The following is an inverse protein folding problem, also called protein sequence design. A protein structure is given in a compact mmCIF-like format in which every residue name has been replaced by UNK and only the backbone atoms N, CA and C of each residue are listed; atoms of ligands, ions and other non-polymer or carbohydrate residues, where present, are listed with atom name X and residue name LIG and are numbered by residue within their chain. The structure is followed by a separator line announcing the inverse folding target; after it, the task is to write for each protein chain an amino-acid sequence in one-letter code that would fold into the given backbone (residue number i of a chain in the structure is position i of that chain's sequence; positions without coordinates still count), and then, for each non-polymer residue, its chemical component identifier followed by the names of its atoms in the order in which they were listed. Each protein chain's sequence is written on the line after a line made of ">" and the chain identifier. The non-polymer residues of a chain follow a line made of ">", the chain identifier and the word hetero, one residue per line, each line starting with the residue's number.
data_IF_966529654708
#
_entry.id   IF_966529654708
#
_cell.length_a   1.000
_cell.length_b   1.000
_cell.length_c   1.000
_cell.angle_alpha   90.00
_cell.angle_beta   90.00
_cell.angle_gamma   90.00
#
_symmetry.space_group_name_H-M   'P 1'
#
loop_
_entity.id
_entity.type
_entity.pdbx_description
1 polymer ?
#
# COMPACT_ATOMS: atom_id res chain seq x y z
N UNK A 1 -3.54 -10.89 34.94
CA UNK A 1 -3.90 -10.15 34.55
C UNK A 1 -3.90 -10.46 32.79
N UNK A 2 -5.27 -9.99 32.29
CA UNK A 2 -5.55 -10.25 30.74
C UNK A 2 -4.78 -8.74 30.41
N UNK A 3 -3.69 -8.77 29.44
CA UNK A 3 -3.77 -7.55 28.44
C UNK A 3 -4.73 -8.18 27.56
N UNK A 4 -5.39 -7.14 27.51
CA UNK A 4 -6.70 -7.56 26.06
C UNK A 4 -5.83 -7.25 25.09
N UNK A 5 -6.25 -8.38 24.04
CA UNK A 5 -5.96 -8.51 22.33
C UNK A 5 -6.70 -6.84 22.54
N UNK A 6 -6.55 -5.73 22.96
CA UNK A 6 -7.05 -4.61 22.26
C UNK A 6 -6.29 -3.89 21.07
N UNK A 7 -6.50 -4.41 19.81
CA UNK A 7 -6.93 -3.69 18.68
C UNK A 7 -5.46 -3.12 17.99
N UNK A 8 -4.48 -4.66 17.89
CA UNK A 8 -3.86 -3.84 16.87
C UNK A 8 -4.60 -3.18 15.62
N UNK A 9 -5.32 -2.47 15.56
CA UNK A 9 -5.67 -1.82 14.53
C UNK A 9 -5.34 -0.58 13.78
N UNK A 10 -4.36 -0.40 13.12
CA UNK A 10 -3.02 -0.02 12.24
C UNK A 10 -3.72 0.77 11.33
N UNK A 11 -3.61 2.07 10.94
CA UNK A 11 -3.60 2.13 9.40
C UNK A 11 -2.46 2.37 8.53
N UNK A 12 -2.18 2.00 8.20
CA UNK A 12 -0.78 1.97 6.74
C UNK A 12 -1.15 2.61 5.92
N UNK A 13 -0.09 3.73 5.45
CA UNK A 13 -0.13 4.43 3.97
C UNK A 13 1.00 4.75 3.71
N UNK A 14 1.39 4.04 2.50
CA UNK A 14 2.21 4.88 1.73
C UNK A 14 2.35 5.99 1.05
N UNK A 15 3.12 7.07 1.26
CA UNK A 15 3.24 8.20 0.22
C UNK A 15 3.18 8.03 -1.44
N UNK A 16 2.29 8.06 -2.18
CA UNK A 16 1.77 7.82 -3.92
C UNK A 16 3.26 8.33 -4.52
N UNK A 17 4.26 9.00 -3.86
CA UNK A 17 5.81 9.20 -4.61
C UNK A 17 6.95 8.58 -3.74
N UNK A 18 6.21 7.31 -2.67
CA UNK A 18 7.88 7.11 -2.30
C UNK A 18 7.17 5.34 -1.98
N UNK A 19 8.50 4.79 -1.71
CA UNK A 19 8.55 3.01 -1.34
C UNK A 19 8.10 2.89 0.06
N UNK A 20 8.33 4.06 0.90
CA UNK A 20 8.49 3.84 2.08
C UNK A 20 6.93 3.67 2.79
N UNK A 21 6.59 2.43 3.68
CA UNK A 21 5.39 2.54 4.88
C UNK A 21 6.01 2.28 6.42
N UNK A 22 4.57 2.84 6.43
CA UNK A 22 4.70 3.49 7.71
C UNK A 22 3.03 2.93 8.39
N UNK A 23 3.34 2.73 9.65
CA UNK A 23 1.69 2.91 10.29
C UNK A 23 1.91 3.55 11.34
N UNK A 24 0.37 3.64 12.22
CA UNK A 24 0.19 4.59 13.09
C UNK A 24 -0.93 3.55 14.23
N UNK A 25 -0.96 3.79 15.50
CA UNK A 25 -2.03 3.26 16.23
C UNK A 25 -3.60 3.56 15.89
N UNK A 26 -4.38 3.44 15.16
CA UNK A 26 -5.95 3.81 15.13
C UNK A 26 -6.21 4.81 16.42
N UNK A 27 -6.12 3.87 17.77
CA UNK A 27 -6.35 4.71 19.03
C UNK A 27 -5.27 6.34 19.30
N UNK A 28 -4.29 6.33 18.79
CA UNK A 28 -3.57 7.83 18.62
C UNK A 28 -3.84 8.86 17.33
N UNK A 29 -4.87 8.27 16.65
CA UNK A 29 -5.73 8.85 15.57
C UNK A 29 -7.44 9.53 16.31
N UNK A 30 -7.80 9.13 16.82
CA UNK A 30 -9.03 9.09 17.88
C UNK A 30 -8.87 9.34 19.11
N UNK A 31 -7.58 9.60 19.61
CA UNK A 31 -7.31 10.06 21.12
C UNK A 31 -7.38 11.94 20.96
N UNK A 32 -8.42 12.14 21.45
CA UNK A 32 -8.78 13.75 21.64
C UNK A 32 -7.86 14.50 22.65
N UNK A 33 -7.25 13.74 23.19
CA UNK A 33 -6.25 14.42 24.29
C UNK A 33 -4.64 14.05 23.43
N UNK A 34 -4.32 13.52 22.59
CA UNK A 34 -3.19 13.95 21.62
C UNK A 34 -2.64 15.03 21.02
N UNK A 35 -2.21 16.09 21.33
CA UNK A 35 -1.96 17.06 20.21
C UNK A 35 -1.37 16.60 19.23
N UNK A 36 -1.26 17.79 17.72
CA UNK A 36 -0.90 17.49 16.31
C UNK A 36 0.89 17.03 17.00
N UNK A 37 1.54 17.52 17.85
CA UNK A 37 2.90 17.57 18.02
C UNK A 37 3.45 16.65 18.56
N UNK A 38 2.64 15.79 19.18
CA UNK A 38 2.92 14.08 20.07
C UNK A 38 2.37 13.26 18.81
N UNK A 39 1.25 13.20 18.12
CA UNK A 39 0.92 12.32 16.79
C UNK A 39 2.37 11.77 15.98
N UNK A 40 3.33 12.26 15.26
CA UNK A 40 4.43 11.81 14.78
C UNK A 40 5.26 10.86 15.48
N UNK A 41 5.21 11.08 16.88
CA UNK A 41 5.97 10.21 17.77
C UNK A 41 5.33 8.46 17.99
N UNK A 42 3.90 8.69 17.46
CA UNK A 42 3.43 7.26 17.38
C UNK A 42 3.44 6.68 16.13
N UNK A 43 4.05 7.24 15.01
CA UNK A 43 3.95 7.12 13.63
C UNK A 43 5.37 5.93 13.55
N UNK A 44 5.68 4.53 13.18
CA UNK A 44 6.37 3.41 13.18
C UNK A 44 6.57 3.05 11.45
N UNK A 45 8.28 3.68 11.51
CA UNK A 45 8.57 3.23 9.88
C UNK A 45 8.29 1.82 9.32
N UNK A 46 7.94 1.25 8.82
CA UNK A 46 7.76 -0.43 8.41
C UNK A 46 9.02 -0.95 7.80
N UNK A 47 9.03 -0.17 6.62
CA UNK A 47 10.57 -0.32 5.79
C UNK A 47 9.60 0.05 4.04
N UNK A 48 10.15 -0.89 3.37
CA UNK A 48 10.14 -0.16 1.99
C UNK A 48 9.43 -1.20 1.26
N UNK A 49 8.27 -1.36 0.19
CA UNK A 49 7.74 -2.21 -0.08
C UNK A 49 7.63 -1.12 -1.97
N UNK A 50 6.60 -1.97 -2.43
CA UNK A 50 6.07 -1.31 -4.09
C UNK A 50 5.35 -0.02 -3.56
N UNK A 51 5.76 0.54 -4.89
CA UNK A 51 5.10 2.23 -4.95
C UNK A 51 3.66 1.67 -4.79
N UNK A 52 2.29 2.31 -4.49
CA UNK A 52 1.07 1.63 -4.54
C UNK A 52 0.38 2.90 -4.68
N UNK A 53 -0.56 2.72 -5.59
CA UNK A 53 -1.79 4.45 -5.80
C UNK A 53 -2.50 4.06 -4.49
N UNK A 54 -3.15 2.53 -3.75
CA UNK A 54 -4.04 2.67 -3.09
C UNK A 54 -3.55 0.96 -2.19
N UNK A 55 -4.32 1.34 -1.51
CA UNK A 55 -4.11 -0.02 -0.11
C UNK A 55 -5.00 -0.34 0.54
N UNK A 56 -5.73 -1.84 0.59
CA UNK A 56 -6.17 -2.08 1.61
C UNK A 56 -5.93 -3.69 2.60
N UNK A 57 -6.56 -3.44 3.85
CA UNK A 57 -5.87 -4.43 4.71
C UNK A 57 -7.11 -5.37 5.32
N UNK A 58 -7.03 -6.22 4.58
CA UNK A 58 -8.03 -7.62 5.32
C UNK A 58 -7.89 -7.58 6.99
N UNK A 59 -8.99 -8.89 7.02
CA UNK A 59 -8.75 -8.98 8.76
C UNK A 59 -8.08 -9.60 9.40
N UNK A 60 -7.26 -10.79 8.39
CA UNK A 60 -5.57 -11.31 8.65
C UNK A 60 -4.92 -10.18 9.45
N UNK A 61 -4.56 -8.89 8.64
CA UNK A 61 -3.46 -8.09 8.78
C UNK A 61 -2.94 -7.80 7.46
N UNK A 62 -2.88 -8.52 6.56
CA UNK A 62 -2.65 -8.69 5.31
C UNK A 62 -3.13 -7.34 4.12
N UNK A 63 -2.46 -6.60 4.31
CA UNK A 63 -2.47 -5.41 3.00
C UNK A 63 -2.47 -5.72 1.41
N UNK A 64 -3.04 -5.47 0.84
CA UNK A 64 -3.38 -5.85 -0.76
C UNK A 64 -3.36 -3.57 -1.52
N UNK A 65 -2.29 -3.97 -2.62
CA UNK A 65 -2.05 -2.64 -2.98
C UNK A 65 -1.40 -2.74 -4.69
N UNK A 66 -2.34 -1.64 -5.08
CA UNK A 66 -1.72 -1.64 -6.57
C UNK A 66 -0.20 -1.19 -6.91
N UNK A 67 0.25 -1.87 -7.72
CA UNK A 67 2.08 -1.75 -7.53
C UNK A 67 1.90 -0.93 -9.07
N UNK A 68 2.14 0.26 -9.41
CA UNK A 68 1.83 1.21 -10.14
C UNK A 68 3.23 1.25 -11.30
N UNK A 69 4.46 0.42 -10.32
CA UNK A 69 5.40 0.01 -11.57
C UNK A 69 5.66 -0.87 -12.63
N UNK A 70 4.77 -1.93 -11.77
CA UNK A 70 4.18 -3.41 -12.97
C UNK A 70 3.50 -3.59 -13.19
N UNK A 71 2.72 -2.82 -13.40
CA UNK A 71 0.91 -3.17 -13.39
C UNK A 71 0.45 -4.70 -12.92
N UNK A 72 1.05 -4.78 -11.82
CA UNK A 72 0.26 -5.80 -10.55
C UNK A 72 -0.52 -5.01 -9.69
N UNK A 73 -0.73 -6.57 -8.98
CA UNK A 73 -1.51 -6.13 -7.64
C UNK A 73 -0.80 -7.06 -6.35
N UNK A 74 -0.44 -6.60 -4.88
CA UNK A 74 1.21 -7.16 -4.50
C UNK A 74 0.11 -7.35 -3.32
N UNK A 75 0.26 -8.36 -2.56
CA UNK A 75 -0.11 -8.87 -1.34
C UNK A 75 0.89 -8.43 -0.37
N UNK A 76 1.48 -7.51 0.97
CA UNK A 76 2.17 -7.24 1.32
C UNK A 76 2.05 -7.78 2.74
N UNK A 77 2.67 -8.99 3.57
CA UNK A 77 2.25 -9.08 5.04
C UNK A 77 3.50 -8.23 5.80
N UNK A 78 3.17 -7.95 6.99
CA UNK A 78 4.25 -7.30 8.31
C UNK A 78 3.88 -8.37 8.77
N UNK A 79 5.35 -8.75 9.13
CA UNK A 79 5.66 -9.60 10.39
C UNK A 79 5.39 -9.26 11.49
N UNK A 80 4.85 -9.99 12.06
CA UNK A 80 4.28 -9.24 13.80
C UNK A 80 5.95 -9.13 14.73
N UNK A 81 6.59 -10.02 14.82
CA UNK A 81 8.24 -9.96 15.95
C UNK A 81 8.68 -8.79 14.98
N UNK A 82 8.80 -9.03 13.76
CA UNK A 82 10.47 -8.05 13.77
C UNK A 82 9.73 -6.48 12.37
N UNK A 83 8.38 -6.81 12.54
CA UNK A 83 7.64 -5.69 11.55
C UNK A 83 8.21 -5.49 10.29
N UNK A 84 8.94 -6.05 10.30
CA UNK A 84 9.50 -5.89 8.44
C UNK A 84 8.36 -6.47 7.50
N UNK A 85 8.38 -5.93 6.55
CA UNK A 85 7.34 -6.03 5.02
C UNK A 85 7.87 -7.38 4.58
N UNK A 86 6.87 -7.89 4.12
CA UNK A 86 7.24 -9.24 3.28
C UNK A 86 6.03 -9.07 1.75
N UNK A 87 6.27 -8.84 0.59
CA UNK A 87 5.70 -8.71 -0.33
C UNK A 87 6.10 -9.74 -0.93
N UNK A 88 4.57 -10.12 -1.92
CA UNK A 88 4.47 -11.23 -2.79
C UNK A 88 3.64 -10.73 -3.88
N UNK A 89 3.75 -10.97 -5.21
CA UNK A 89 2.84 -10.75 -6.18
C UNK A 89 1.43 -11.89 -5.88
N UNK A 90 0.23 -10.85 -6.00
CA UNK A 90 -0.90 -11.06 -6.24
C UNK A 90 -1.43 -11.78 -6.85
N UNK A 91 -1.50 -10.70 -8.17
CA UNK A 91 -2.42 -10.54 -9.50
C UNK A 91 -1.89 -9.63 -10.49
N UNK A 92 -0.99 -10.49 -11.66
CA UNK A 92 -0.75 -9.51 -12.44
C UNK A 92 -1.32 -9.53 -13.67
N UNK A 93 -2.12 -8.30 -14.40
CA UNK A 93 -2.98 -8.30 -14.97
C UNK A 93 -2.60 -7.11 -16.27
N UNK A 94 -1.68 -7.48 -17.14
CA UNK A 94 -1.10 -6.37 -18.09
C UNK A 94 -2.00 -5.51 -19.09
N UNK A 95 -2.12 -4.53 -19.55
CA UNK A 95 -3.38 -3.64 -19.60
C UNK A 95 -4.69 -3.40 -19.27
N UNK A 96 -4.89 -4.14 -17.78
CA UNK A 96 -5.90 -4.32 -17.35
C UNK A 96 -5.50 -3.80 -15.82
N UNK A 97 -4.37 -3.82 -15.18
CA UNK A 97 -4.11 -3.10 -14.43
C UNK A 97 -3.03 -2.13 -14.50
N UNK A 98 -3.63 -0.73 -15.06
CA UNK A 98 -2.40 0.09 -14.79
C UNK A 98 -2.08 1.29 -13.78
N UNK A 99 -3.15 1.49 -12.97
CA UNK A 99 -3.18 2.41 -12.14
C UNK A 99 -4.50 1.76 -10.53
N UNK A 100 -4.47 0.72 -10.30
CA UNK A 100 -4.96 0.31 -9.38
C UNK A 100 -5.17 1.03 -8.20
N UNK A 101 -6.36 1.73 -7.77
CA UNK A 101 -6.16 2.79 -6.53
C UNK A 101 -7.20 3.05 -5.80
N UNK A 102 -8.78 1.62 -5.61
CA UNK A 102 -9.38 1.53 -5.53
C UNK A 102 -9.66 0.13 -4.77
N UNK A 103 -10.15 -0.14 -3.33
CA UNK A 103 -10.18 -1.60 -3.46
C UNK A 103 -11.16 -1.74 -2.34
N UNK A 104 -11.61 -2.76 -2.41
CA UNK A 104 -12.96 -3.10 -1.17
C UNK A 104 -12.86 -4.56 -1.32
N UNK A 105 -13.11 -5.46 -0.26
CA UNK A 105 -13.24 -6.67 0.34
C UNK A 105 -14.51 -6.97 0.19
N UNK A 106 -15.35 -7.88 0.16
CA UNK A 106 -16.53 -8.07 0.43
C UNK A 106 -16.95 -9.59 0.43
N UNK A 107 -17.13 -10.56 1.15
CA UNK A 107 -17.57 -12.14 0.58
C UNK A 107 -17.34 -13.17 0.03
N UNK A 108 -15.28 -12.41 0.88
CA UNK A 108 -14.49 -13.43 0.09
C UNK A 108 -13.58 -12.76 -1.16
N UNK A 109 -14.18 -11.42 -1.64
CA UNK A 109 -13.74 -11.29 -3.20
C UNK A 109 -13.07 -9.80 -2.92
N UNK A 110 -11.92 -9.76 -3.72
CA UNK A 110 -11.00 -8.40 -3.59
C UNK A 110 -11.57 -7.89 -4.89
N UNK A 111 -12.11 -6.67 -4.42
CA UNK A 111 -12.83 -5.92 -6.01
C UNK A 111 -11.60 -4.55 -5.90
N UNK A 112 -11.19 -4.39 -7.38
CA UNK A 112 -9.99 -3.37 -7.61
C UNK A 112 -10.95 -2.67 -8.59
N UNK A 113 -11.15 -0.98 -8.33
CA UNK A 113 -10.71 -0.25 -8.92
C UNK A 113 -9.81 0.68 -10.07
N UNK A 114 -9.59 -0.01 -11.08
CA UNK A 114 -8.30 0.40 -11.93
C UNK A 114 -8.71 2.12 -12.74
N UNK A 115 -8.10 3.04 -12.27
CA UNK A 115 -8.28 4.62 -12.80
C UNK A 115 -7.33 4.77 -13.98
N UNK A 116 -6.79 3.70 -14.76
CA UNK A 116 -5.80 3.82 -15.70
C UNK A 116 -5.11 5.33 -16.22
N UNK A 117 -4.66 5.92 -14.53
CA UNK A 117 -4.03 7.44 -14.34
C UNK A 117 -3.27 7.54 -15.73
N UNK A 118 -1.90 6.48 -15.59
CA UNK A 118 -0.93 6.30 -16.83
C UNK A 118 -1.41 6.36 -18.42
N UNK A 119 -2.43 6.10 -18.40
CA UNK A 119 -2.98 5.92 -20.26
C UNK A 119 -2.94 7.55 -20.37
N UNK A 120 -3.42 8.40 -19.05
CA UNK A 120 -4.12 9.63 -19.77
C UNK A 120 -3.06 10.79 -19.84
N UNK A 121 -1.76 10.37 -19.30
CA UNK A 121 -0.62 11.37 -19.30
C UNK A 121 -0.46 12.17 -18.76
N UNK A 122 -1.29 12.21 -17.49
CA UNK A 122 -1.70 13.44 -16.40
C UNK A 122 -0.43 13.56 -15.42
N UNK A 123 0.47 11.91 -15.19
CA UNK A 123 1.84 11.70 -14.56
C UNK A 123 2.67 11.51 -15.61
N UNK A 124 2.48 10.88 -16.58
CA UNK A 124 3.48 10.68 -17.81
C UNK A 124 5.10 11.65 -17.48
N UNK A 125 4.78 12.59 -16.95
CA UNK A 125 6.31 13.75 -16.89
C UNK A 125 7.06 13.63 -15.46
N UNK A 126 5.82 13.02 -14.70
CA UNK A 126 6.00 13.13 -13.42
C UNK A 126 6.58 12.17 -12.51
N UNK A 127 5.94 10.96 -13.20
CA UNK A 127 6.51 9.55 -12.37
C UNK A 127 7.58 8.67 -13.78
N UNK A 128 7.92 9.38 -14.92
CA UNK A 128 8.87 8.77 -15.78
C UNK A 128 10.26 9.06 -14.86
N UNK A 129 10.73 9.98 -14.19
CA UNK A 129 11.62 10.60 -13.12
C UNK A 129 11.91 9.42 -12.40
N UNK A 130 10.96 9.05 -12.28
CA UNK A 130 11.19 7.31 -10.95
C UNK A 130 11.20 6.79 -11.60
N UNK A 131 11.78 6.16 -13.20
CA UNK A 131 11.69 5.65 -14.20
C UNK A 131 12.02 4.06 -14.07
N UNK A 132 11.02 3.08 -14.52
CA UNK A 132 10.99 2.14 -15.17
C UNK A 132 12.11 1.86 -15.79
N UNK A 133 13.49 1.06 -15.21
CA UNK A 133 14.61 0.72 -15.39
C UNK A 133 14.22 0.48 -16.88
N UNK A 134 14.69 0.31 -17.75
CA UNK A 134 13.89 -0.26 -19.50
C UNK A 134 14.14 -1.98 -19.58
N UNK A 135 14.81 -2.11 -18.88
CA UNK A 135 14.98 -3.85 -18.57
C UNK A 135 13.86 -4.44 -18.47
N UNK A 136 13.12 -3.77 -18.03
CA UNK A 136 11.91 -4.43 -16.91
C UNK A 136 10.30 -4.34 -18.39
N UNK A 137 10.68 -3.68 -19.16
CA UNK A 137 9.55 -3.57 -20.51
C UNK A 137 9.39 -4.86 -21.18
N UNK A 138 8.28 -5.08 -20.74
CA UNK A 138 7.72 -6.63 -21.53
C UNK A 138 7.93 -6.36 -23.34
N UNK A 139 9.06 -6.90 -23.67
CA UNK A 139 9.37 -7.17 -25.19
C UNK A 139 8.17 -7.89 -25.37
N UNK A 140 7.23 -6.78 -26.45
CA UNK A 140 5.94 -7.09 -27.28
C UNK A 140 6.97 -7.79 -28.39
N UNK A 141 5.93 -9.00 -28.48
CA UNK A 141 6.43 -9.68 -29.82
C UNK A 141 4.91 -10.59 -29.57
#
# INVERSE_FOLDING_TARGET
>A
MNESAEDDRRSAAPPLTDHNYWRVPTSALIDARLTPDELPGKVQYLGSAELTGGLIMDHHGALYGGDLEHSTVVAVDIDRATHKLKSRLFVRAPGRLSWADGFAISQGYLYIADSQLWEQGIFKNHLDSYARNDADKPTTR
#
